data_IF_476798751873
#
_entry.id   IF_476798751873
#
_cell.length_a   1.000
_cell.length_b   1.000
_cell.length_c   1.000
_cell.angle_alpha   90.00
_cell.angle_beta   90.00
_cell.angle_gamma   90.00
#
_symmetry.space_group_name_H-M   'P 1'
#
loop_
_entity.id
_entity.type
_entity.pdbx_description
1 polymer ?
#
# COMPACT_ATOMS: atom_id res chain seq x y z
N UNK A 1 -18.24 -0.01 -1.66
CA UNK A 1 -17.29 0.30 -1.05
C UNK A 1 -17.30 0.56 0.16
N UNK A 2 -16.91 -0.39 0.96
CA UNK A 2 -17.10 -0.29 2.50
C UNK A 2 -16.05 0.53 3.18
N UNK A 3 -16.93 0.90 4.10
CA UNK A 3 -15.85 1.73 5.60
C UNK A 3 -15.46 0.88 6.21
N UNK A 4 -14.25 1.74 7.25
CA UNK A 4 -13.05 1.24 7.77
C UNK A 4 -12.61 2.44 8.63
N UNK A 5 -13.01 1.78 9.92
CA UNK A 5 -12.00 2.72 10.56
C UNK A 5 -10.60 1.96 11.28
N UNK A 6 -9.49 2.81 11.25
CA UNK A 6 -8.39 2.62 11.89
C UNK A 6 -7.97 2.96 13.53
N UNK A 7 -8.08 2.05 14.19
CA UNK A 7 -8.77 2.22 15.95
C UNK A 7 -6.54 2.63 16.30
N UNK A 8 -5.94 2.25 15.92
CA UNK A 8 -4.74 2.60 16.21
C UNK A 8 -3.76 3.52 16.02
N UNK A 9 -4.06 4.72 15.23
CA UNK A 9 -3.57 6.17 14.51
C UNK A 9 -2.98 6.62 15.84
N UNK A 10 -1.48 6.73 15.30
CA UNK A 10 -0.72 7.35 15.82
C UNK A 10 -0.19 8.71 15.96
N UNK A 11 -0.31 10.04 16.56
CA UNK A 11 -0.18 10.63 16.26
C UNK A 11 1.44 11.20 15.66
N UNK A 12 1.83 12.02 14.71
CA UNK A 12 3.06 11.81 14.57
C UNK A 12 3.70 12.93 15.32
N UNK A 13 5.10 13.00 16.09
CA UNK A 13 5.57 13.84 16.53
C UNK A 13 5.68 15.09 15.36
N UNK A 14 5.91 16.78 15.76
CA UNK A 14 6.17 17.41 14.64
C UNK A 14 7.86 17.33 13.35
N UNK A 15 8.67 16.93 14.11
CA UNK A 15 9.83 16.04 13.33
C UNK A 15 9.23 15.13 12.00
N UNK A 16 8.97 14.34 12.83
CA UNK A 16 8.10 12.75 11.76
C UNK A 16 7.39 13.70 10.90
N UNK A 17 6.39 14.44 11.40
CA UNK A 17 5.54 15.22 10.17
C UNK A 17 6.13 16.14 9.31
N UNK A 18 6.92 16.49 9.48
CA UNK A 18 7.94 17.40 8.36
C UNK A 18 8.82 16.64 8.27
N UNK A 19 9.46 15.85 8.11
CA UNK A 19 9.82 14.55 7.81
C UNK A 19 9.06 13.94 6.51
N UNK A 20 8.10 13.83 7.13
CA UNK A 20 6.91 12.75 5.58
C UNK A 20 6.41 13.98 4.72
N UNK A 21 6.29 15.25 5.08
CA UNK A 21 5.91 16.22 4.06
C UNK A 21 7.21 16.82 3.43
N UNK A 22 8.10 16.63 3.22
CA UNK A 22 9.73 16.40 2.70
C UNK A 22 9.63 15.62 1.62
N UNK A 23 9.61 14.20 2.50
CA UNK A 23 9.72 13.03 1.30
C UNK A 23 8.44 13.30 0.09
N UNK A 24 7.17 13.89 0.73
CA UNK A 24 6.03 13.95 -0.11
C UNK A 24 6.63 14.67 -1.21
N UNK A 25 6.69 16.07 -1.13
CA UNK A 25 7.46 16.81 -1.90
C UNK A 25 8.77 16.30 -3.06
N UNK A 26 9.76 15.71 -1.95
CA UNK A 26 10.91 15.20 -2.75
C UNK A 26 10.25 13.89 -4.22
N UNK A 27 9.07 13.03 -3.31
CA UNK A 27 8.41 12.37 -4.71
C UNK A 27 7.58 13.11 -5.47
N UNK A 28 7.05 14.06 -5.37
CA UNK A 28 6.26 14.73 -6.56
C UNK A 28 7.67 15.55 -7.65
N UNK A 29 8.48 15.73 -7.11
CA UNK A 29 9.59 16.49 -7.80
C UNK A 29 10.40 14.97 -8.49
N UNK A 30 10.02 14.13 -8.46
CA UNK A 30 10.51 12.54 -9.66
C UNK A 30 9.45 12.78 -10.88
N UNK A 31 8.25 13.56 -10.91
CA UNK A 31 7.68 13.59 -12.01
C UNK A 31 6.28 13.72 -11.71
N UNK A 32 5.45 14.07 -12.42
CA UNK A 32 3.84 14.17 -12.68
C UNK A 32 3.22 13.26 -12.82
N UNK A 33 4.13 12.13 -13.64
CA UNK A 33 3.40 11.07 -14.22
C UNK A 33 4.42 9.74 -13.34
N UNK A 34 4.99 10.26 -11.88
CA UNK A 34 5.34 8.77 -11.03
C UNK A 34 4.24 8.79 -10.09
N UNK A 35 3.22 7.64 -10.19
CA UNK A 35 1.67 7.70 -9.19
C UNK A 35 2.09 6.25 -8.80
N UNK A 36 2.43 5.31 -9.30
CA UNK A 36 2.36 3.87 -8.49
C UNK A 36 3.67 3.97 -8.21
N UNK A 37 3.72 3.63 -6.86
CA UNK A 37 4.67 3.94 -6.24
C UNK A 37 4.92 2.52 -5.05
N UNK A 38 5.95 1.24 -5.40
CA UNK A 38 5.97 -0.01 -4.48
C UNK A 38 7.24 0.88 -3.65
N UNK A 39 6.57 0.55 -2.29
CA UNK A 39 7.84 0.68 -1.06
C UNK A 39 8.30 -0.78 -0.68
N UNK A 40 9.66 -1.49 -0.63
CA UNK A 40 10.29 -2.26 -0.53
C UNK A 40 11.29 -1.79 0.47
N UNK A 41 12.02 -2.62 0.90
CA UNK A 41 13.24 -2.96 1.95
C UNK A 41 13.92 -4.38 1.90
N UNK A 42 15.96 -4.17 2.20
CA UNK A 42 16.61 -4.85 2.10
C UNK A 42 15.93 -6.77 2.81
N UNK A 43 15.92 -6.21 4.36
CA UNK A 43 15.91 -6.74 5.48
C UNK A 43 13.77 -6.38 6.23
N UNK A 44 13.71 -7.48 6.64
CA UNK A 44 12.32 -7.58 7.34
C UNK A 44 12.54 -6.24 8.75
N UNK A 45 11.41 -5.67 9.03
CA UNK A 45 11.43 -4.85 10.46
C UNK A 45 12.20 -3.44 9.99
N UNK A 46 12.93 -3.07 8.65
CA UNK A 46 13.17 -1.81 8.29
C UNK A 46 12.29 -0.19 8.35
N UNK A 47 10.94 -0.38 9.26
CA UNK A 47 10.13 0.53 9.11
C UNK A 47 9.56 0.57 7.93
N UNK A 48 9.63 0.00 6.88
CA UNK A 48 9.01 0.09 5.40
C UNK A 48 7.39 0.74 5.35
N UNK A 49 6.96 -0.28 6.33
CA UNK A 49 4.97 -0.10 6.26
C UNK A 49 5.17 1.19 7.06
N UNK A 50 5.60 1.51 7.64
CA UNK A 50 5.51 3.01 8.59
C UNK A 50 5.75 4.06 7.34
N UNK A 51 6.88 4.28 6.96
CA UNK A 51 7.15 5.09 6.09
C UNK A 51 6.17 4.90 4.96
N UNK A 52 5.48 3.90 4.17
CA UNK A 52 4.59 3.72 3.34
C UNK A 52 3.32 4.40 3.57
N UNK A 53 2.68 4.12 5.18
CA UNK A 53 1.60 4.19 5.27
C UNK A 53 1.67 5.78 5.59
N UNK A 54 2.50 5.97 6.44
CA UNK A 54 2.40 7.92 6.61
C UNK A 54 2.49 8.36 5.68
N UNK A 55 3.54 7.86 4.32
CA UNK A 55 3.32 9.20 3.13
C UNK A 55 2.17 9.15 2.69
N UNK A 56 1.34 7.81 2.46
CA UNK A 56 0.01 7.73 1.99
C UNK A 56 -0.70 9.04 2.59
N UNK A 57 -0.73 8.99 4.00
CA UNK A 57 -1.44 9.67 4.52
C UNK A 57 -0.78 10.98 4.37
N UNK A 58 0.43 11.79 4.11
CA UNK A 58 0.58 12.90 4.05
C UNK A 58 0.20 13.05 2.26
N UNK A 59 0.24 12.38 1.40
CA UNK A 59 -0.38 12.83 0.19
C UNK A 59 -2.05 12.79 0.61
N UNK A 60 -2.67 12.40 1.13
CA UNK A 60 -4.28 11.97 1.37
C UNK A 60 -4.26 13.65 2.06
N UNK A 61 -3.65 13.75 3.04
CA UNK A 61 -3.73 15.38 4.08
C UNK A 61 -3.50 16.38 2.97
N UNK A 62 -2.96 16.28 1.46
CA UNK A 62 -2.69 17.01 1.12
C UNK A 62 -3.71 17.22 -0.40
N UNK A 63 -5.06 16.65 -0.01
CA UNK A 63 -5.71 16.69 -0.89
C UNK A 63 -6.03 15.85 -2.41
N UNK A 64 -4.93 15.11 -2.32
CA UNK A 64 -4.67 13.92 -3.17
C UNK A 64 -5.90 12.62 -3.05
N UNK A 65 -6.11 12.32 -3.85
CA UNK A 65 -6.91 11.19 -3.76
C UNK A 65 -5.98 10.11 -4.13
N UNK A 66 -5.80 8.89 -2.60
CA UNK A 66 -4.72 7.99 -2.49
C UNK A 66 -5.23 6.70 -2.24
N UNK A 67 -4.96 5.60 -2.75
CA UNK A 67 -5.03 4.30 -2.26
C UNK A 67 -4.15 3.75 -1.88
N UNK A 68 -4.06 3.18 -0.36
CA UNK A 68 -2.58 2.27 -0.14
C UNK A 68 -3.02 1.00 -0.23
N UNK A 69 -2.13 0.35 -0.89
CA UNK A 69 -2.42 -1.19 -1.06
C UNK A 69 -1.45 -1.86 -0.06
N UNK A 70 -1.52 -3.22 0.63
CA UNK A 70 -1.08 -3.93 1.43
C UNK A 70 -0.46 -5.11 0.40
N UNK A 71 0.69 -5.26 0.23
CA UNK A 71 0.74 -6.29 -0.52
C UNK A 71 1.73 -7.57 -0.39
N UNK A 72 2.15 -7.39 1.02
CA UNK A 72 2.88 -8.14 1.49
C UNK A 72 2.20 -9.53 2.31
N UNK A 73 1.83 -9.90 1.39
CA UNK A 73 0.84 -11.03 0.98
C UNK A 73 1.75 -12.61 2.02
N UNK A 74 2.69 -12.26 2.48
CA UNK A 74 3.53 -13.02 3.52
C UNK A 74 3.13 -12.94 5.19
N UNK A 75 3.57 -11.78 5.15
CA UNK A 75 3.26 -10.89 6.50
C UNK A 75 3.29 -9.82 6.18
N UNK A 76 1.80 -9.27 5.99
CA UNK A 76 1.65 -7.99 6.55
C UNK A 76 1.34 -7.40 7.75
N UNK A 77 2.23 -6.48 8.44
CA UNK A 77 1.81 -5.66 9.65
C UNK A 77 0.36 -4.95 9.96
N UNK A 78 0.05 -4.29 8.67
CA UNK A 78 -0.71 -3.47 8.68
C UNK A 78 -2.17 -3.59 9.25
N UNK A 79 -2.64 -4.63 9.19
CA UNK A 79 -4.38 -4.90 9.76
C UNK A 79 -3.37 -5.06 11.25
N UNK A 80 -2.87 -5.81 12.09
CA UNK A 80 -2.18 -5.99 13.19
C UNK A 80 -1.79 -4.80 13.76
N UNK A 81 -1.26 -3.91 13.02
CA UNK A 81 -1.07 -2.52 13.80
C UNK A 81 -1.57 -1.60 13.81
N UNK A 82 -2.93 -1.23 12.76
CA UNK A 82 -4.17 -0.40 12.68
C UNK A 82 -5.64 -0.86 12.94
N UNK A 83 -5.57 -2.40 13.32
CA UNK A 83 -6.85 -2.77 14.66
C UNK A 83 -7.57 -2.10 13.20
N UNK A 84 -8.53 -2.40 12.17
CA UNK A 84 -9.93 -2.45 11.78
C UNK A 84 -10.57 -3.15 12.24
N UNK A 85 -11.80 -1.99 12.64
CA UNK A 85 -12.98 -2.45 13.44
C UNK A 85 -14.01 -3.56 12.85
N UNK A 86 -13.74 -4.23 11.68
CA UNK A 86 -13.93 -5.69 11.47
C UNK A 86 -13.18 -6.35 10.62
N UNK A 87 -13.55 -7.91 10.09
CA UNK A 87 -12.76 -8.57 9.43
C UNK A 87 -12.22 -8.15 8.17
N UNK A 88 -11.45 -8.39 7.89
CA UNK A 88 -11.22 -7.56 6.50
C UNK A 88 -11.29 -8.62 5.46
N UNK A 89 -11.39 -8.55 4.09
CA UNK A 89 -11.13 -9.33 2.59
C UNK A 89 -10.35 -8.60 2.19
N UNK A 90 -9.25 -9.10 0.70
CA UNK A 90 -8.40 -8.06 0.91
C UNK A 90 -7.60 -8.89 -0.61
N UNK A 91 -6.59 -8.07 -0.70
CA UNK A 91 -5.65 -8.44 -2.22
C UNK A 91 -5.40 -10.33 -2.37
N UNK A 92 -5.31 -11.14 -1.51
CA UNK A 92 -5.60 -12.50 -1.85
C UNK A 92 -6.79 -13.16 -2.24
N UNK A 93 -7.86 -12.79 -1.67
CA UNK A 93 -9.03 -13.43 -1.76
C UNK A 93 -9.72 -12.68 -3.66
N UNK A 94 -9.29 -11.95 -3.61
CA UNK A 94 -9.57 -11.50 -4.87
C UNK A 94 -8.55 -11.69 -5.87
N UNK A 95 -7.21 -11.91 -5.91
CA UNK A 95 -6.41 -12.76 -6.52
C UNK A 95 -6.69 -13.98 -6.85
N UNK A 96 -6.96 -14.55 -6.00
CA UNK A 96 -7.66 -15.82 -5.72
C UNK A 96 -9.03 -16.20 -6.67
N UNK A 97 -9.87 -14.96 -7.00
CA UNK A 97 -10.98 -14.96 -7.22
C UNK A 97 -12.01 -14.88 -6.70
N UNK A 98 -12.05 -15.30 -5.41
CA UNK A 98 -12.77 -15.97 -4.24
C UNK A 98 -14.20 -14.81 -4.27
N UNK A 99 -13.46 -13.61 -3.73
CA UNK A 99 -14.24 -11.70 -3.98
C UNK A 99 -14.09 -10.96 -5.22
N UNK A 100 -14.95 -9.97 -5.42
CA UNK A 100 -15.25 -8.91 -6.43
C UNK A 100 -14.22 -7.83 -6.14
N UNK A 101 -14.09 -6.94 -7.27
CA UNK A 101 -12.99 -5.80 -6.49
C UNK A 101 -13.53 -4.81 -5.82
N UNK A 102 -15.22 -4.49 -5.70
CA UNK A 102 -15.83 -4.28 -4.45
C UNK A 102 -15.77 -4.22 -3.06
N UNK A 103 -15.16 -5.66 -2.91
CA UNK A 103 -15.46 -6.46 -1.43
C UNK A 103 -14.28 -6.27 -1.11
N UNK A 104 -13.36 -5.92 -2.03
CA UNK A 104 -11.56 -5.55 -1.20
C UNK A 104 -11.08 -3.90 -0.86
N UNK A 105 -12.31 -3.10 -1.13
CA UNK A 105 -12.00 -2.24 -1.47
C UNK A 105 -12.53 -1.27 -0.04
N UNK A 106 -12.40 -0.51 0.56
CA UNK A 106 -12.50 0.05 1.85
C UNK A 106 -11.78 1.91 1.61
N UNK A 107 -12.95 2.45 2.28
CA UNK A 107 -12.56 3.89 2.28
C UNK A 107 -12.48 3.92 4.08
N UNK A 108 -11.02 4.74 3.85
CA UNK A 108 -10.84 4.49 5.74
C UNK A 108 -11.34 5.68 6.16
N UNK A 109 -11.06 5.95 7.56
CA UNK A 109 -11.72 7.09 8.50
C UNK A 109 -10.67 8.66 7.94
N UNK A 110 -9.41 8.46 6.98
CA UNK A 110 -8.90 9.62 6.95
C UNK A 110 -9.34 10.19 5.67
N UNK A 111 -9.84 11.18 5.46
CA UNK A 111 -9.86 11.80 4.02
C UNK A 111 -8.87 11.75 3.04
N UNK A 112 -9.64 11.38 1.54
CA UNK A 112 -8.62 11.45 0.49
C UNK A 112 -7.99 10.12 1.08
N UNK A 113 -7.83 9.18 1.67
CA UNK A 113 -6.98 7.75 1.78
C UNK A 113 -7.86 6.45 1.84
N UNK A 114 -8.03 5.90 0.29
CA UNK A 114 -8.54 4.50 0.38
C UNK A 114 -7.68 3.15 0.64
N UNK A 115 -7.97 2.19 1.00
CA UNK A 115 -7.49 0.89 1.22
C UNK A 115 -7.63 -0.07 0.78
N UNK A 116 -6.83 -1.04 0.45
CA UNK A 116 -6.86 -2.79 0.46
C UNK A 116 -6.14 -3.23 0.94
N UNK A 117 -6.59 -3.99 1.80
CA UNK A 117 -5.47 -4.74 3.12
C UNK A 117 -5.30 -6.53 2.40
N UNK A 118 -4.46 -6.76 2.74
CA UNK A 118 -3.86 -8.08 2.16
C UNK A 118 -5.15 -9.49 1.77
N UNK A 119 -5.47 -9.21 3.44
CA UNK A 119 -6.71 -10.69 3.63
C UNK A 119 -5.72 -11.32 4.38
N UNK A 120 -6.41 -12.88 3.92
CA UNK A 120 -5.59 -14.00 4.31
C UNK A 120 -4.18 -14.31 3.51
N UNK A 121 -3.25 -14.44 4.44
CA UNK A 121 -2.26 -15.47 3.51
C UNK A 121 -2.36 -16.64 2.94
N UNK A 122 -2.08 -16.23 1.47
CA UNK A 122 -2.27 -17.76 0.34
C UNK A 122 -1.30 -18.49 0.37
N UNK A 123 -1.29 -19.70 -0.30
CA UNK A 123 0.00 -20.48 -0.61
C UNK A 123 0.65 -20.18 -1.39
N UNK A 124 0.51 -19.48 -2.16
CA UNK A 124 1.15 -18.96 -3.48
C UNK A 124 1.21 -17.29 -3.73
N UNK A 125 2.00 -16.63 -2.80
CA UNK A 125 1.81 -15.17 -3.17
C UNK A 125 2.46 -14.53 -4.28
N UNK A 126 3.57 -15.45 -4.65
CA UNK A 126 4.34 -14.67 -6.17
C UNK A 126 3.45 -14.59 -7.37
N UNK A 127 2.60 -16.05 -7.62
CA UNK A 127 2.01 -16.61 -8.37
C UNK A 127 0.40 -15.45 -8.54
N UNK A 128 0.38 -15.40 -7.22
CA UNK A 128 -0.97 -14.23 -6.99
C UNK A 128 -0.52 -12.51 -7.54
N UNK A 129 0.60 -12.48 -7.42
CA UNK A 129 0.99 -10.67 -7.57
C UNK A 129 1.60 -10.73 -9.06
N UNK A 130 1.69 -11.66 -9.74
CA UNK A 130 2.37 -11.49 -11.09
C UNK A 130 1.07 -12.35 -12.06
N UNK A 131 -0.05 -12.18 -11.41
CA UNK A 131 -0.83 -12.41 -12.53
C UNK A 131 -1.52 -11.53 -13.40
N UNK A 132 -2.19 -11.72 -14.48
CA UNK A 132 -3.17 -10.46 -15.42
C UNK A 132 -3.81 -9.69 -14.33
N UNK A 133 -4.72 -11.16 -13.16
CA UNK A 133 -5.32 -10.05 -12.43
C UNK A 133 -4.81 -8.88 -11.97
N UNK A 134 -3.97 -9.01 -10.82
CA UNK A 134 -3.25 -7.83 -10.23
C UNK A 134 -2.91 -6.69 -11.49
N UNK A 135 -2.57 -6.82 -12.92
CA UNK A 135 -2.26 -6.42 -13.90
C UNK A 135 -3.69 -5.36 -13.91
N UNK A 136 -4.35 -6.10 -14.38
CA UNK A 136 -5.41 -5.59 -14.44
C UNK A 136 -6.30 -4.34 -12.93
N UNK A 137 -5.46 -5.38 -11.88
CA UNK A 137 -6.00 -4.40 -10.48
C UNK A 137 -5.51 -2.96 -10.66
N UNK A 138 -4.08 -3.34 -10.77
CA UNK A 138 -3.05 -1.55 -10.66
C UNK A 138 -3.16 -0.81 -11.89
N UNK A 139 -4.10 -1.12 -13.45
CA UNK A 139 -4.37 -0.43 -14.18
C UNK A 139 -5.54 0.73 -13.52
N UNK A 140 -6.42 -0.13 -13.25
CA UNK A 140 -7.99 0.52 -12.73
C UNK A 140 -7.59 1.51 -11.50
N UNK A 141 -6.39 1.41 -10.53
CA UNK A 141 -6.22 1.92 -9.45
C UNK A 141 -5.31 3.26 -10.23
N UNK A 142 -4.30 2.99 -11.37
CA UNK A 142 -3.94 4.31 -11.87
C UNK A 142 -4.93 5.21 -12.56
N UNK A 143 -6.08 4.82 -13.17
CA UNK A 143 -6.75 5.78 -13.72
C UNK A 143 -8.14 6.57 -12.67
N UNK A 144 -8.14 5.40 -11.49
CA UNK A 144 -8.81 6.18 -10.26
C UNK A 144 -8.18 6.98 -9.52
N UNK A 145 -6.81 7.19 -8.77
CA UNK A 145 -6.33 7.51 -7.47
C UNK A 145 -5.26 8.53 -8.25
N UNK A 146 -5.11 9.60 -8.00
CA UNK A 146 -3.91 10.81 -8.01
C UNK A 146 -2.18 9.74 -7.86
N UNK A 147 -2.24 8.83 -6.49
CA UNK A 147 -0.81 7.79 -6.11
C UNK A 147 -1.76 6.91 -5.77
N UNK A 148 -1.32 5.94 -6.00
CA UNK A 148 -1.26 4.47 -5.26
C UNK A 148 0.18 4.13 -5.03
N UNK A 149 0.07 3.61 -3.87
CA UNK A 149 1.19 3.43 -2.66
C UNK A 149 0.96 1.79 -2.37
N UNK A 150 2.27 1.40 -2.42
CA UNK A 150 1.55 -0.24 -2.54
C UNK A 150 2.95 -0.97 -1.43
N UNK A 151 2.77 -1.39 -0.14
CA UNK A 151 3.93 -1.97 0.76
C UNK A 151 3.79 -3.64 0.14
N UNK A 152 5.37 -3.37 0.12
CA UNK A 152 5.52 -5.01 -1.08
C UNK A 152 6.51 -5.61 0.55
N UNK A 153 6.53 -7.28 0.15
CA UNK A 153 7.53 -7.84 1.55
C UNK A 153 9.28 -7.34 1.15
N UNK A 154 9.78 -7.75 1.93
CA UNK A 154 11.53 -7.08 1.65
C UNK A 154 12.18 -7.63 0.51
N UNK A 155 12.38 -6.89 -0.72
CA UNK A 155 13.07 -8.00 -1.52
C UNK A 155 14.38 -8.98 -1.69
N UNK A 156 15.16 -8.62 -0.24
CA UNK A 156 15.70 -9.30 0.28
C UNK A 156 15.81 -10.74 0.44
N UNK A 157 14.35 -10.87 0.88
CA UNK A 157 14.28 -12.00 1.84
C UNK A 157 13.07 -12.59 0.26
N UNK A 158 12.28 -12.49 -0.71
CA UNK A 158 11.35 -13.05 -1.49
C UNK A 158 11.58 -11.94 -2.69
N UNK A 159 11.12 -12.32 -3.84
CA UNK A 159 11.01 -11.85 -4.99
C UNK A 159 9.80 -10.99 -5.43
N UNK A 160 8.58 -11.60 -4.58
CA UNK A 160 7.69 -10.68 -5.12
C UNK A 160 7.47 -8.90 -5.22
N UNK A 161 8.34 -8.40 -4.09
CA UNK A 161 8.44 -7.00 -4.87
C UNK A 161 8.85 -6.69 -5.66
N UNK A 162 9.96 -7.12 -6.72
CA UNK A 162 10.53 -7.32 -8.02
C UNK A 162 9.14 -7.73 -9.17
N UNK A 163 8.43 -8.64 -8.66
CA UNK A 163 7.37 -8.58 -9.87
C UNK A 163 6.50 -7.71 -9.42
N UNK A 164 6.15 -6.80 -8.43
CA UNK A 164 5.34 -5.85 -8.11
C UNK A 164 5.98 -4.64 -9.10
N UNK A 165 7.13 -4.49 -8.75
CA UNK A 165 7.57 -2.80 -9.36
C UNK A 165 7.91 -2.99 -10.95
N UNK A 166 7.76 -3.99 -11.63
CA UNK A 166 7.62 -4.17 -13.15
C UNK A 166 6.48 -2.90 -13.18
N UNK A 167 5.23 -3.07 -12.60
CA UNK A 167 3.95 -2.77 -12.45
C UNK A 167 3.94 -1.27 -11.90
N UNK A 168 5.10 -0.61 -11.40
CA UNK A 168 5.05 1.07 -10.90
C UNK A 168 5.68 1.61 -11.73
N UNK A 169 5.68 2.75 -11.35
CA UNK A 169 6.65 3.79 -11.97
C UNK A 169 7.75 4.14 -11.11
N UNK A 170 7.98 3.79 -9.97
CA UNK A 170 8.92 3.74 -9.44
C UNK A 170 9.19 2.95 -8.03
N UNK A 171 10.21 2.78 -7.28
CA UNK A 171 10.76 1.97 -6.26
C UNK A 171 11.34 2.69 -5.14
N UNK A 172 10.29 2.78 -3.94
CA UNK A 172 11.37 3.12 -2.94
C UNK A 172 11.85 2.49 -1.83
N UNK A 173 13.33 2.28 -1.76
CA UNK A 173 13.68 1.29 -1.13
C UNK A 173 13.85 1.94 0.45
N UNK A 174 13.29 1.60 1.50
CA UNK A 174 13.65 1.72 3.14
C UNK A 174 14.79 0.97 3.60
N UNK A 175 15.55 1.57 3.88
CA UNK A 175 17.01 1.37 4.62
C UNK A 175 16.94 1.63 6.40
N UNK A 176 17.40 1.07 7.39
CA UNK A 176 18.18 1.33 8.64
C UNK A 176 19.40 1.18 8.65
#
# INVERSE_FOLDING_TARGET
>A
MQQINLERMKELDYFSNEAYKSLRTNMQFCGSDVRMICFTSCLPNEGKSNVSFNLAMSFAENGKKVIFVDADLRRSVIAGRYKPDSSVIGLAHFLSGQNTFEEIFYQTSIENLDMIFTGSIPPNPAELVGSDLFNRLIQMLREKYDYVIIDTPPLGSVIDSAIIAEQCDGVVLVIE
#
